data_IF_722624200943
#
_entry.id   IF_722624200943
#
_cell.length_a   1.000
_cell.length_b   1.000
_cell.length_c   1.000
_cell.angle_alpha   90.00
_cell.angle_beta   90.00
_cell.angle_gamma   90.00
#
_symmetry.space_group_name_H-M   'P 1'
#
loop_
_entity.id
_entity.type
_entity.pdbx_description
1 polymer ?
#
# COMPACT_ATOMS: atom_id res chain seq x y z
N UNK A 1 10.56 -6.37 -1.17
CA UNK A 1 9.79 -7.34 0.20
C UNK A 1 9.10 -8.18 -0.69
N UNK A 2 9.40 -9.38 -0.06
CA UNK A 2 8.97 -10.90 -0.77
C UNK A 2 9.41 -11.24 -2.09
N UNK A 3 10.51 -11.08 -1.51
CA UNK A 3 10.99 -11.42 -3.76
C UNK A 3 11.22 -10.20 -4.76
N UNK A 4 11.03 -8.82 -4.33
CA UNK A 4 10.40 -8.17 -5.20
C UNK A 4 9.02 -8.25 -5.40
N UNK A 5 8.07 -8.60 -4.71
CA UNK A 5 6.72 -8.89 -5.29
C UNK A 5 6.27 -7.33 -4.88
N UNK A 6 6.62 -6.78 -3.62
CA UNK A 6 6.07 -5.43 -3.24
C UNK A 6 6.97 -4.57 -3.15
N UNK A 7 6.70 -3.37 -3.41
CA UNK A 7 7.23 -2.01 -3.38
C UNK A 7 6.92 -1.33 -2.68
N UNK A 8 7.58 -0.61 -1.85
CA UNK A 8 6.84 0.47 -0.99
C UNK A 8 7.64 1.44 -1.02
N UNK A 9 7.40 3.11 -1.02
CA UNK A 9 7.77 3.97 -0.49
C UNK A 9 6.94 5.00 0.53
N UNK A 10 7.86 5.68 1.15
CA UNK A 10 6.89 6.58 1.84
C UNK A 10 7.26 8.01 1.59
N UNK A 11 6.14 9.09 1.88
CA UNK A 11 6.09 10.74 1.16
C UNK A 11 6.53 11.38 2.75
N UNK A 12 7.09 12.30 2.61
CA UNK A 12 7.56 13.46 3.55
C UNK A 12 5.98 13.84 4.08
N UNK A 13 5.40 14.48 4.98
CA UNK A 13 4.04 15.10 5.46
C UNK A 13 3.65 16.17 4.64
N UNK A 14 5.10 17.12 4.39
CA UNK A 14 4.18 18.23 3.47
C UNK A 14 4.70 18.18 2.03
N UNK A 15 4.89 17.16 1.69
CA UNK A 15 4.76 16.57 -0.15
C UNK A 15 3.49 16.86 -0.26
N UNK A 16 3.63 18.07 -0.77
CA UNK A 16 2.83 18.15 -1.79
C UNK A 16 1.13 17.72 -1.68
N UNK A 17 0.33 18.18 -3.08
CA UNK A 17 -0.64 18.04 -2.66
C UNK A 17 -1.41 16.02 -3.20
N UNK A 18 -2.27 16.12 -2.58
CA UNK A 18 -2.54 14.09 -2.62
C UNK A 18 -2.95 13.71 -4.38
N UNK A 19 -2.77 14.62 -5.14
CA UNK A 19 -2.85 14.52 -6.29
C UNK A 19 -1.47 13.53 -6.69
N UNK A 20 -0.47 14.43 -6.33
CA UNK A 20 1.28 14.29 -6.57
C UNK A 20 0.89 12.40 -5.83
N UNK A 21 0.61 12.39 -4.95
CA UNK A 21 1.09 11.10 -4.22
C UNK A 21 0.26 9.83 -5.02
N UNK A 22 -0.69 10.31 -6.48
CA UNK A 22 -1.36 9.56 -6.93
C UNK A 22 -0.28 9.28 -8.73
N UNK A 23 0.17 10.25 -8.75
CA UNK A 23 1.19 9.97 -9.61
C UNK A 23 2.66 9.41 -9.32
N UNK A 24 2.72 9.40 -8.43
CA UNK A 24 4.03 8.69 -7.47
C UNK A 24 3.87 7.68 -7.43
N UNK A 25 2.42 6.95 -6.95
CA UNK A 25 1.86 5.50 -7.19
C UNK A 25 1.90 5.00 -8.07
N UNK A 26 1.10 5.46 -9.52
CA UNK A 26 1.36 5.14 -11.12
C UNK A 26 2.67 4.95 -11.61
N UNK A 27 3.45 5.88 -10.92
CA UNK A 27 5.12 5.04 -11.55
C UNK A 27 5.62 4.24 -11.22
N UNK A 28 5.40 3.95 -9.53
CA UNK A 28 6.27 2.62 -8.61
C UNK A 28 5.12 1.59 -9.23
N UNK A 29 4.09 1.63 -9.50
CA UNK A 29 3.13 0.09 -9.87
C UNK A 29 3.56 -0.66 -10.74
N UNK A 30 4.84 -0.26 -11.58
CA UNK A 30 5.38 -0.81 -12.84
C UNK A 30 6.75 -1.26 -12.45
N UNK A 31 6.69 -1.29 -11.58
CA UNK A 31 8.70 -2.32 -10.93
C UNK A 31 8.54 -3.34 -11.31
N UNK A 32 9.34 -3.99 -12.35
CA UNK A 32 9.24 -4.67 -12.82
C UNK A 32 9.78 -6.29 -11.72
N UNK A 33 8.25 -7.12 -12.35
CA UNK A 33 8.26 -8.41 -10.62
C UNK A 33 7.16 -7.73 -10.02
N UNK A 34 6.89 -6.47 -9.52
CA UNK A 34 6.41 -6.07 -8.41
C UNK A 34 5.09 -6.68 -9.01
N UNK A 35 3.93 -6.82 -7.37
CA UNK A 35 2.16 -7.11 -8.13
C UNK A 35 1.85 -6.17 -7.24
N UNK A 36 2.36 -5.51 -5.99
CA UNK A 36 1.61 -4.67 -5.16
C UNK A 36 2.61 -3.10 -5.02
N UNK A 37 2.29 -1.94 -5.17
CA UNK A 37 2.72 -0.84 -4.60
C UNK A 37 2.04 -0.44 -3.75
N UNK A 38 2.85 0.18 -2.48
CA UNK A 38 1.85 1.10 -1.86
C UNK A 38 2.86 2.04 -0.87
N UNK A 39 1.74 2.97 -1.16
CA UNK A 39 2.98 4.49 -0.69
C UNK A 39 2.15 4.98 0.79
N UNK A 40 2.81 5.48 1.69
CA UNK A 40 2.23 5.60 3.12
C UNK A 40 3.01 6.71 2.96
N UNK A 41 2.02 7.45 3.75
CA UNK A 41 2.21 9.31 3.89
C UNK A 41 1.96 9.67 5.09
N UNK A 42 2.74 10.21 6.07
CA UNK A 42 2.31 10.48 7.50
C UNK A 42 1.52 11.35 7.69
N UNK A 43 0.26 11.65 8.45
CA UNK A 43 -0.70 12.28 8.76
C UNK A 43 -0.40 12.93 10.20
N UNK A 44 -1.34 13.76 10.58
CA UNK A 44 -1.79 14.37 12.28
C UNK A 44 -2.49 13.13 12.93
N UNK A 45 -3.38 12.70 12.20
CA UNK A 45 -4.40 11.34 12.13
C UNK A 45 -3.35 10.46 12.70
N UNK A 46 -2.77 10.23 11.64
CA UNK A 46 -1.52 8.77 11.72
C UNK A 46 -1.17 8.56 10.20
N UNK A 47 -1.62 7.39 9.85
CA UNK A 47 -0.45 7.28 8.59
C UNK A 47 -1.86 7.10 7.34
N UNK A 48 -1.85 7.30 6.09
CA UNK A 48 -2.39 7.17 5.24
C UNK A 48 -1.87 6.32 4.28
N UNK A 49 -2.47 4.85 3.91
CA UNK A 49 -1.83 3.95 2.83
C UNK A 49 -2.60 4.10 1.62
N UNK A 50 -2.23 3.72 0.11
CA UNK A 50 -2.45 3.82 -0.91
C UNK A 50 -1.91 2.48 -1.78
N UNK A 51 -2.64 1.98 -2.26
CA UNK A 51 -2.03 0.49 -2.68
C UNK A 51 -2.92 0.76 -3.91
N UNK A 52 -1.57 -0.13 -4.67
CA UNK A 52 -2.05 -0.16 -6.49
C UNK A 52 -1.93 -2.11 -6.52
N UNK A 53 -2.37 -2.63 -6.92
CA UNK A 53 -1.67 -3.98 -6.84
C UNK A 53 -2.28 -4.58 -8.75
N UNK A 54 -1.68 -5.73 -9.53
CA UNK A 54 -2.02 -6.40 -10.42
C UNK A 54 -1.77 -7.87 -10.13
N UNK A 55 -1.98 -8.48 -11.54
CA UNK A 55 -1.23 -10.06 -11.10
C UNK A 55 -2.62 -10.95 -10.12
N UNK A 56 -3.64 -10.80 -10.22
CA UNK A 56 -4.38 -11.53 -9.39
C UNK A 56 -4.22 -11.00 -7.87
N UNK A 57 -3.80 -9.84 -7.70
CA UNK A 57 -3.58 -9.76 -6.17
C UNK A 57 -4.76 -8.55 -5.92
N UNK A 58 -5.44 -8.41 -4.70
CA UNK A 58 -6.42 -7.34 -4.98
C UNK A 58 -6.10 -6.55 -3.55
N UNK A 59 -5.84 -4.99 -4.26
CA UNK A 59 -5.35 -3.75 -3.46
C UNK A 59 -6.82 -3.67 -2.25
N UNK A 60 -7.77 -3.86 -2.55
CA UNK A 60 -9.18 -4.07 -1.84
C UNK A 60 -9.15 -4.67 -0.85
N UNK A 61 -8.97 -6.40 -0.99
CA UNK A 61 -8.13 -7.19 0.18
C UNK A 61 -7.72 -6.52 1.10
N UNK A 62 -6.37 -6.16 0.53
CA UNK A 62 -5.34 -5.19 1.91
C UNK A 62 -6.02 -4.49 1.95
N UNK A 63 -6.79 -3.54 1.64
CA UNK A 63 -6.92 -2.32 2.49
C UNK A 63 -8.12 -2.64 3.12
N UNK A 64 -8.94 -3.67 2.92
CA UNK A 64 -9.58 -4.16 4.14
C UNK A 64 -9.05 -4.52 5.32
N UNK A 65 -8.58 -5.40 5.49
CA UNK A 65 -7.50 -5.74 6.53
C UNK A 65 -6.91 -4.59 7.06
N UNK A 66 -6.77 -3.27 6.63
CA UNK A 66 -6.16 -1.92 7.26
C UNK A 66 -7.61 -1.76 7.61
N UNK A 67 -8.73 -1.94 7.34
CA UNK A 67 -9.84 -0.81 8.22
C UNK A 67 -10.19 0.16 6.80
N UNK A 68 -9.78 -0.24 5.64
CA UNK A 68 -10.04 1.03 4.35
C UNK A 68 -10.94 0.44 3.60
N UNK A 69 -10.74 0.58 2.30
CA UNK A 69 -11.23 0.07 1.10
C UNK A 69 -11.19 0.45 -0.02
N UNK A 70 -11.79 0.17 -1.50
CA UNK A 70 -11.45 0.55 -2.34
C UNK A 70 -11.53 -0.42 -3.82
N UNK A 71 -11.12 -0.35 -4.71
CA UNK A 71 -10.99 -1.40 -5.61
C UNK A 71 -10.05 -2.08 -5.33
N UNK A 72 -10.30 -3.68 -6.64
CA UNK A 72 -9.36 -4.37 -6.71
C UNK A 72 -7.77 -4.18 -7.27
N UNK A 73 -7.75 -3.23 -7.82
CA UNK A 73 -6.41 -2.52 -8.75
C UNK A 73 -6.17 -1.65 -7.59
N UNK A 74 -6.77 -0.53 -7.22
CA UNK A 74 -7.10 0.42 -6.44
C UNK A 74 -7.00 0.51 -5.19
N UNK A 75 -6.95 0.59 -3.67
CA UNK A 75 -7.44 1.05 -2.76
C UNK A 75 -6.38 1.66 -1.50
N UNK A 76 -7.14 1.81 -0.39
CA UNK A 76 -6.19 2.61 0.34
C UNK A 76 -7.05 2.82 1.77
N UNK A 77 -6.27 2.84 2.70
CA UNK A 77 -6.45 3.03 4.34
C UNK A 77 -5.69 4.44 4.97
N UNK A 78 -6.49 4.41 6.24
CA UNK A 78 -5.77 5.59 7.18
C UNK A 78 -5.60 4.54 8.23
N UNK A 79 -4.70 4.08 8.99
CA UNK A 79 -3.90 4.11 9.93
C UNK A 79 -4.02 4.72 11.44
N UNK A 80 -5.12 5.21 12.12
CA UNK A 80 -4.96 6.00 13.16
C UNK A 80 -4.60 6.05 14.09
N UNK A 81 -3.48 6.74 14.56
CA UNK A 81 -2.51 6.29 16.29
C UNK A 81 -1.33 5.92 15.52
N UNK A 82 -1.39 5.45 14.50
CA UNK A 82 0.13 4.60 14.57
C UNK A 82 1.39 5.59 13.83
N UNK A 83 2.15 5.52 14.14
CA UNK A 83 3.33 5.73 13.91
C UNK A 83 3.59 5.03 12.18
N UNK A 84 4.89 5.56 11.65
CA UNK A 84 5.03 4.98 10.46
C UNK A 84 5.91 3.45 10.47
N UNK A 85 6.64 2.96 11.37
CA UNK A 85 7.17 2.00 11.43
C UNK A 85 6.44 1.08 12.22
N UNK A 86 4.86 1.51 12.95
CA UNK A 86 3.64 0.74 13.45
C UNK A 86 3.06 0.46 12.19
N UNK A 87 2.86 1.11 11.58
CA UNK A 87 2.26 1.30 9.74
C UNK A 87 2.35 0.43 8.76
N UNK A 88 3.63 0.40 9.07
CA UNK A 88 4.46 -0.42 7.95
C UNK A 88 4.61 -1.82 7.84
N UNK A 89 4.61 -2.38 9.29
CA UNK A 89 4.46 -3.60 9.98
C UNK A 89 3.41 -4.30 9.35
N UNK A 90 1.69 -3.50 9.72
CA UNK A 90 0.98 -3.57 9.82
C UNK A 90 0.54 -3.69 7.84
N UNK A 91 1.30 -3.03 7.23
CA UNK A 91 1.08 -3.76 5.68
C UNK A 91 1.65 -4.29 5.01
N UNK A 92 2.73 -4.70 5.97
CA UNK A 92 3.65 -5.62 5.68
C UNK A 92 2.40 -7.16 5.31
N UNK A 93 2.02 -7.27 6.86
CA UNK A 93 1.58 -8.32 7.26
C UNK A 93 0.18 -8.43 6.31
N UNK A 94 -0.50 -7.80 6.05
CA UNK A 94 -1.58 -7.72 5.30
C UNK A 94 -1.35 -7.92 3.58
N UNK A 95 -0.45 -7.65 3.12
CA UNK A 95 0.06 -7.93 2.00
C UNK A 95 0.85 -9.32 1.55
N UNK A 96 1.25 -9.92 2.66
CA UNK A 96 1.49 -11.40 3.00
C UNK A 96 0.46 -12.36 2.82
N UNK A 97 -0.76 -11.48 3.68
CA UNK A 97 -1.81 -12.77 3.34
C UNK A 97 -2.41 -12.60 2.16
N UNK A 98 -2.86 -11.74 1.69
CA UNK A 98 -2.82 -11.76 0.05
C UNK A 98 -2.35 -12.07 -0.57
N UNK A 99 -0.90 -12.24 -0.95
CA UNK A 99 0.06 -12.38 -1.80
C UNK A 99 0.34 -14.33 -1.26
N UNK A 100 -0.35 -14.67 -0.47
CA UNK A 100 -0.46 -16.05 -0.11
C UNK A 100 -1.84 -16.44 -0.45
N UNK A 101 -2.98 -15.59 -0.59
CA UNK A 101 -4.50 -16.57 -0.72
C UNK A 101 -4.27 -16.02 -2.67
N UNK A 102 -3.37 -15.13 -2.96
CA UNK A 102 -3.08 -15.39 -4.66
C UNK A 102 -2.28 -16.06 -5.18
N UNK A 103 -1.46 -17.00 -4.56
CA UNK A 103 -0.72 -17.79 -4.85
C UNK A 103 0.79 -17.55 -5.14
N UNK A 104 0.75 -16.39 -4.60
CA UNK A 104 2.44 -15.95 -4.60
C UNK A 104 3.47 -16.35 -3.50
N UNK A 105 3.04 -17.16 -2.56
CA UNK A 105 3.66 -17.18 -1.45
C UNK A 105 2.92 -18.31 -0.81
#
# INVERSE_FOLDING_TARGET
>A
HFGGLLVTAHLPEEAGAEEDSDDFVGLIRYVEGSVVSVFLRKREEGVKVSIRSRGGVSAQNIALKLGGGGHVPAAGATLKGLDLDQAYERVLEAVREELTRAGYL
#
